data_IF_834527618383
#
_entry.id   IF_834527618383
#
_cell.length_a   1.000
_cell.length_b   1.000
_cell.length_c   1.000
_cell.angle_alpha   90.00
_cell.angle_beta   90.00
_cell.angle_gamma   90.00
#
_symmetry.space_group_name_H-M   'P 1'
#
loop_
_entity.id
_entity.type
_entity.pdbx_description
1 polymer ?
#
# COMPACT_ATOMS: atom_id res chain seq x y z
N UNK A 1 13.70 0.03 -3.24
CA UNK A 1 12.13 -0.34 -2.60
C UNK A 1 11.56 -0.68 -3.78
N UNK A 2 10.96 -2.09 -3.93
CA UNK A 2 9.79 -2.54 -4.74
C UNK A 2 8.47 -1.80 -3.85
N UNK A 3 7.45 -1.27 -4.78
CA UNK A 3 6.38 -1.26 -3.93
C UNK A 3 5.03 -2.20 -4.63
N UNK A 4 4.39 -3.16 -3.65
CA UNK A 4 3.12 -3.57 -3.90
C UNK A 4 1.96 -2.88 -4.23
N UNK A 5 1.13 -3.08 -5.02
CA UNK A 5 -0.14 -2.36 -5.57
C UNK A 5 -1.22 -3.33 -4.82
N UNK A 6 -1.83 -2.21 -4.10
CA UNK A 6 -2.85 -2.22 -3.32
C UNK A 6 -4.38 -2.73 -4.56
N UNK A 7 -5.61 -2.48 -3.84
CA UNK A 7 -6.57 -2.22 -4.65
C UNK A 7 -7.19 -0.47 -4.72
N UNK A 8 -8.25 -0.63 -5.77
CA UNK A 8 -9.03 0.83 -5.56
C UNK A 8 -10.46 0.21 -5.13
N UNK A 9 -10.23 -0.84 -3.96
CA UNK A 9 -11.88 -1.73 -3.31
C UNK A 9 -11.67 -3.17 -3.74
N UNK A 10 -12.05 -3.11 -3.10
CA UNK A 10 -12.55 -5.13 -3.36
C UNK A 10 -11.55 -6.03 -3.15
N UNK A 11 -11.28 -7.06 -3.48
CA UNK A 11 -10.21 -8.16 -3.72
C UNK A 11 -9.73 -8.03 -5.03
N UNK A 12 -8.32 -8.66 -4.74
CA UNK A 12 -7.29 -9.12 -6.17
C UNK A 12 -6.64 -9.95 -5.25
N UNK A 13 -6.69 -11.05 -6.93
CA UNK A 13 -5.59 -12.26 -6.74
C UNK A 13 -4.07 -11.67 -7.71
N UNK A 14 -3.05 -11.74 -7.13
CA UNK A 14 -1.97 -11.49 -8.18
C UNK A 14 -0.61 -11.76 -8.25
N UNK A 15 -0.28 -12.31 -8.98
CA UNK A 15 0.90 -13.09 -9.17
C UNK A 15 2.44 -11.94 -9.68
N UNK A 16 3.55 -11.99 -9.20
CA UNK A 16 4.34 -11.04 -8.79
C UNK A 16 5.53 -11.88 -9.08
N UNK A 17 6.83 -10.80 -9.82
CA UNK A 17 8.07 -11.21 -9.81
C UNK A 17 8.67 -9.86 -9.17
N UNK A 18 9.83 -10.07 -8.08
CA UNK A 18 10.07 -9.15 -7.57
C UNK A 18 11.86 -9.36 -7.42
N UNK A 19 12.45 -8.41 -7.49
CA UNK A 19 13.76 -8.65 -7.83
C UNK A 19 14.61 -8.96 -6.22
N UNK A 20 15.21 -9.49 -6.41
CA UNK A 20 16.14 -10.24 -4.89
C UNK A 20 16.99 -8.91 -4.44
N UNK A 21 17.20 -9.04 -3.27
CA UNK A 21 17.73 -8.02 -1.98
C UNK A 21 17.02 -6.39 -2.53
N UNK A 22 15.70 -6.76 -2.67
CA UNK A 22 15.44 -5.21 -2.96
C UNK A 22 13.94 -5.17 -1.94
N UNK A 23 14.13 -4.54 -1.15
CA UNK A 23 13.07 -4.35 0.18
C UNK A 23 11.79 -4.04 -0.30
N UNK A 24 10.92 -4.40 0.37
CA UNK A 24 9.39 -4.05 -0.17
C UNK A 24 8.63 -3.10 0.89
N UNK A 25 7.73 -2.79 0.09
CA UNK A 25 6.89 -1.59 1.23
C UNK A 25 4.87 -1.70 0.23
N UNK A 26 4.25 -1.51 0.97
CA UNK A 26 2.72 -1.99 0.78
C UNK A 26 1.71 -1.22 1.72
N UNK A 27 1.07 -0.60 1.36
CA UNK A 27 -0.31 -0.24 2.26
C UNK A 27 -1.24 -1.32 2.56
N UNK A 28 -1.55 -1.40 3.63
CA UNK A 28 -2.72 -2.08 3.98
C UNK A 28 -3.83 -1.67 3.40
N UNK A 29 -4.30 0.34 4.04
CA UNK A 29 -5.25 1.09 3.78
C UNK A 29 -4.73 2.28 3.83
N UNK A 30 -4.59 2.87 2.42
CA UNK A 30 -4.14 4.91 3.05
C UNK A 30 -5.07 5.53 1.66
N UNK A 31 -4.90 6.84 2.22
CA UNK A 31 -5.75 8.15 1.57
C UNK A 31 -4.91 9.09 0.68
N UNK A 32 -4.59 9.71 0.06
CA UNK A 32 -4.02 10.84 -0.09
C UNK A 32 -5.13 12.38 -0.43
N UNK A 33 -5.62 13.00 0.34
CA UNK A 33 -6.68 13.97 0.67
C UNK A 33 -6.42 14.81 0.92
N UNK A 34 -6.91 15.95 1.96
CA UNK A 34 -6.65 17.24 2.48
C UNK A 34 -6.54 16.71 4.14
N UNK A 35 -6.00 17.48 4.93
CA UNK A 35 -5.71 17.06 6.48
C UNK A 35 -6.99 16.35 7.18
N UNK A 36 -8.26 17.20 6.74
CA UNK A 36 -9.53 16.38 7.90
C UNK A 36 -9.83 14.91 6.91
N UNK A 37 -10.57 15.07 5.96
CA UNK A 37 -10.14 14.25 5.29
C UNK A 37 -9.14 12.50 5.71
N UNK A 38 -8.26 13.38 5.70
CA UNK A 38 -7.24 11.89 6.24
C UNK A 38 -6.99 11.90 7.77
N UNK A 39 -7.84 12.72 8.80
CA UNK A 39 -7.98 12.57 10.18
C UNK A 39 -9.07 11.62 10.25
N UNK A 40 -9.85 11.71 9.66
CA UNK A 40 -11.13 10.93 9.42
C UNK A 40 -11.42 9.91 8.70
N UNK A 41 -10.67 9.41 7.63
CA UNK A 41 -9.95 7.99 6.96
C UNK A 41 -9.27 7.48 8.44
N UNK A 42 -8.22 7.71 9.02
CA UNK A 42 -7.62 6.69 9.95
C UNK A 42 -8.13 6.95 11.12
N UNK A 43 -9.25 7.44 11.72
CA UNK A 43 -9.82 7.53 13.10
C UNK A 43 -10.67 5.77 13.14
N UNK A 44 -10.84 5.06 11.62
CA UNK A 44 -11.31 4.15 11.63
C UNK A 44 -11.09 3.08 10.81
N UNK A 45 -9.19 3.24 9.94
CA UNK A 45 -8.55 2.24 9.36
C UNK A 45 -8.36 1.21 10.66
N UNK A 46 -8.06 0.21 9.72
CA UNK A 46 -7.44 -0.82 10.40
C UNK A 46 -7.30 -1.72 9.22
N UNK A 47 -6.47 -2.96 9.44
CA UNK A 47 -5.96 -3.73 8.27
C UNK A 47 -5.13 -4.93 8.95
N UNK A 48 -4.77 -5.99 7.94
CA UNK A 48 -3.38 -7.31 8.85
C UNK A 48 -2.83 -7.46 7.15
N UNK A 49 -1.61 -8.17 7.47
CA UNK A 49 -0.40 -8.18 6.67
C UNK A 49 -0.70 -10.00 7.38
N UNK A 50 -0.37 -10.83 6.56
CA UNK A 50 -0.03 -12.33 6.28
C UNK A 50 0.90 -12.61 5.81
N UNK A 51 2.67 -12.56 6.17
CA UNK A 51 3.44 -13.23 5.37
C UNK A 51 4.01 -14.63 5.46
N UNK A 52 3.47 -15.58 3.97
CA UNK A 52 3.93 -16.82 4.71
C UNK A 52 2.90 -17.48 5.69
N UNK A 53 2.53 -17.41 6.31
CA UNK A 53 1.56 -17.53 7.21
C UNK A 53 1.29 -16.72 8.79
N UNK A 54 2.88 -15.98 8.59
CA UNK A 54 3.21 -14.89 10.01
C UNK A 54 2.79 -13.35 9.49
N UNK A 55 2.02 -13.37 10.79
CA UNK A 55 1.38 -11.46 10.97
C UNK A 55 2.46 -11.19 10.93
N UNK A 56 2.47 -9.74 10.10
CA UNK A 56 3.82 -8.45 9.94
C UNK A 56 2.71 -7.22 10.61
N UNK A 57 3.54 -6.11 11.11
CA UNK A 57 3.06 -5.69 11.84
C UNK A 57 2.68 -4.02 11.17
N UNK A 58 2.12 -3.44 10.82
CA UNK A 58 1.89 -2.10 10.21
C UNK A 58 2.48 -1.16 10.85
N UNK A 59 3.35 0.11 10.33
CA UNK A 59 3.37 1.41 11.09
C UNK A 59 2.13 2.48 10.92
N UNK A 60 1.52 3.14 11.61
CA UNK A 60 0.76 4.05 10.75
C UNK A 60 1.09 5.44 11.03
N UNK A 61 0.85 5.86 9.70
CA UNK A 61 0.62 7.53 9.00
C UNK A 61 -0.35 8.30 9.03
N UNK A 62 -0.01 8.84 10.32
CA UNK A 62 -2.08 9.92 11.08
C UNK A 62 -1.93 10.71 9.59
N UNK A 63 -0.73 11.37 8.83
CA UNK A 63 -1.07 12.51 7.93
C UNK A 63 0.31 12.82 7.89
N UNK A 64 0.80 13.55 6.56
CA UNK A 64 1.95 13.82 5.80
C UNK A 64 1.97 14.81 5.12
N UNK A 65 2.02 16.11 5.20
CA UNK A 65 2.10 17.29 3.88
C UNK A 65 2.77 16.72 2.98
N UNK A 66 2.36 16.25 1.27
CA UNK A 66 3.03 15.80 0.56
C UNK A 66 2.77 16.99 -0.47
N UNK A 67 3.90 16.68 -2.10
CA UNK A 67 3.90 17.58 -2.78
C UNK A 67 3.12 16.61 -4.21
N UNK A 68 2.44 16.57 -4.61
CA UNK A 68 2.59 15.98 -5.88
C UNK A 68 2.27 16.25 -7.30
N UNK A 69 3.11 15.74 -7.70
CA UNK A 69 3.59 16.20 -9.29
C UNK A 69 2.73 15.05 -10.64
N UNK A 70 1.44 15.61 -10.60
CA UNK A 70 0.91 14.93 -11.96
C UNK A 70 1.17 14.97 -13.07
N UNK A 71 0.62 13.82 -14.01
CA UNK A 71 0.48 13.70 -15.31
C UNK A 71 -0.65 13.84 -16.16
N UNK A 72 -0.56 14.51 -17.01
CA UNK A 72 -1.64 14.62 -18.06
C UNK A 72 -2.84 13.40 -17.99
N UNK A 73 -3.65 13.37 -18.00
CA UNK A 73 -4.78 12.35 -18.01
C UNK A 73 -4.06 10.86 -16.64
N UNK A 74 -3.47 11.19 -15.83
CA UNK A 74 -3.38 10.46 -14.67
C UNK A 74 -4.93 9.85 -14.19
N UNK A 75 -5.07 8.47 -13.83
CA UNK A 75 -6.52 8.41 -13.62
C UNK A 75 -6.77 8.48 -11.84
N UNK A 76 -5.58 8.71 -11.42
CA UNK A 76 -5.73 8.95 -9.62
C UNK A 76 -5.96 10.62 -9.20
N UNK A 77 -5.46 11.13 -9.63
CA UNK A 77 -5.19 12.07 -9.60
C UNK A 77 -6.18 13.73 -10.48
N UNK A 78 -6.95 13.02 -11.63
CA UNK A 78 -7.28 13.41 -12.56
C UNK A 78 -6.64 14.89 -12.64
N UNK A 79 -5.45 15.30 -12.65
CA UNK A 79 -4.89 16.94 -13.20
C UNK A 79 -3.27 15.94 -13.50
N UNK A 80 -3.28 16.79 -14.38
CA UNK A 80 -1.42 17.02 -14.39
C UNK A 80 -0.88 17.78 -13.96
N UNK A 81 -1.23 18.69 -13.48
CA UNK A 81 -0.94 19.71 -12.18
C UNK A 81 -0.08 19.29 -11.14
N UNK A 82 0.30 20.52 -10.73
CA UNK A 82 1.41 19.98 -8.99
C UNK A 82 0.92 20.61 -7.82
N UNK A 83 0.64 20.22 -7.02
CA UNK A 83 -0.65 20.38 -5.68
C UNK A 83 0.15 19.84 -4.33
N UNK A 84 -0.38 20.20 -3.56
CA UNK A 84 -0.17 19.92 -2.01
C UNK A 84 -1.16 18.92 -1.78
N UNK A 85 -1.07 17.45 -1.12
CA UNK A 85 -1.81 17.18 -0.53
C UNK A 85 -1.60 16.36 1.22
N UNK A 86 -2.54 15.77 1.82
CA UNK A 86 -2.12 15.09 2.81
C UNK A 86 -2.06 13.36 2.51
N UNK A 87 -0.98 12.46 2.79
CA UNK A 87 -0.68 11.29 2.32
C UNK A 87 -0.96 10.52 4.18
N UNK A 88 -1.91 9.74 3.85
CA UNK A 88 -2.15 9.02 5.43
C UNK A 88 -2.16 7.49 5.15
N UNK A 89 -1.71 6.86 6.18
CA UNK A 89 -2.84 5.17 5.76
C UNK A 89 -1.42 4.31 6.76
N UNK A 90 -2.29 2.56 6.69
CA UNK A 90 -1.47 2.11 7.49
C UNK A 90 -0.57 1.26 6.36
N UNK A 91 0.95 0.93 6.79
CA UNK A 91 1.65 1.13 5.93
C UNK A 91 2.78 -0.22 6.55
N UNK A 92 3.10 -1.32 5.41
CA UNK A 92 3.98 -2.35 5.86
C UNK A 92 5.33 -1.88 5.08
N UNK A 93 6.69 -2.38 5.45
CA UNK A 93 8.12 -1.74 5.42
C UNK A 93 8.61 -3.38 5.95
N UNK A 94 8.94 -4.28 4.79
CA UNK A 94 10.06 -4.91 4.75
C UNK A 94 11.41 -5.43 4.20
N UNK A 95 12.30 -5.83 4.98
CA UNK A 95 13.49 -6.12 4.55
C UNK A 95 12.93 -7.08 3.16
N UNK A 96 14.25 -6.94 2.53
CA UNK A 96 14.38 -7.78 1.62
C UNK A 96 13.91 -9.59 1.41
N UNK A 97 13.17 -10.33 1.13
CA UNK A 97 12.52 -11.42 1.19
C UNK A 97 13.84 -12.12 0.80
N UNK A 98 13.70 -13.76 1.03
CA UNK A 98 14.96 -14.25 0.90
C UNK A 98 14.10 -15.04 -0.46
N UNK A 99 15.51 -15.02 -1.69
CA UNK A 99 15.10 -15.84 -2.62
C UNK A 99 14.11 -17.28 -2.71
N UNK A 100 12.80 -17.07 -3.85
CA UNK A 100 12.21 -18.28 -3.84
C UNK A 100 10.48 -17.71 -3.86
N UNK A 101 9.40 -18.87 -3.42
CA UNK A 101 8.07 -18.24 -3.27
C UNK A 101 7.73 -17.98 -2.41
N UNK A 102 6.79 -16.89 -2.29
CA UNK A 102 5.99 -16.39 -0.81
C UNK A 102 4.44 -15.95 -1.16
N UNK A 103 3.71 -16.29 -0.30
CA UNK A 103 2.28 -15.72 -0.19
C UNK A 103 2.15 -14.66 0.62
N UNK A 104 1.62 -13.83 0.04
CA UNK A 104 1.19 -12.17 0.93
C UNK A 104 -0.05 -11.76 1.11
N UNK A 105 -1.06 -12.48 1.88
CA UNK A 105 -2.40 -11.39 2.19
C UNK A 105 -2.41 -10.15 2.80
N UNK A 106 -3.19 -9.07 2.40
CA UNK A 106 -2.71 -7.83 2.41
C UNK A 106 -4.75 -7.36 2.89
N UNK A 107 -5.19 -7.33 3.58
CA UNK A 107 -6.51 -6.60 4.06
C UNK A 107 -6.10 -5.66 4.81
N UNK A 108 -7.12 -4.26 4.25
CA UNK A 108 -7.77 -2.95 5.09
C UNK A 108 -8.74 -2.34 4.67
N UNK A 109 -9.26 -1.83 5.80
CA UNK A 109 -10.60 -1.19 5.79
C UNK A 109 -10.20 0.35 6.45
N UNK A 110 -11.12 1.50 6.09
CA UNK A 110 -11.49 2.52 6.29
C UNK A 110 -13.10 2.89 6.05
N UNK A 111 -13.84 3.31 7.00
CA UNK A 111 -15.14 3.84 6.72
C UNK A 111 -15.96 2.35 6.12
N UNK A 112 -16.66 2.69 4.81
CA UNK A 112 -17.09 1.72 3.93
C UNK A 112 -16.39 1.10 2.79
N UNK A 113 -15.18 2.11 2.88
CA UNK A 113 -13.89 1.72 2.10
C UNK A 113 -13.69 0.02 2.57
N UNK A 114 -13.14 -0.90 1.37
CA UNK A 114 -12.58 -2.10 1.92
C UNK A 114 -11.70 -2.60 1.04
N UNK A 115 -10.50 -3.15 1.22
CA UNK A 115 -9.65 -3.41 -0.19
C UNK A 115 -8.88 -4.63 0.74
N UNK A 116 -8.59 -5.49 -0.55
CA UNK A 116 -7.67 -6.79 -0.13
C UNK A 116 -6.68 -7.34 -1.45
N UNK A 117 -5.65 -7.97 -1.23
CA UNK A 117 -4.81 -8.67 -2.35
C UNK A 117 -4.13 -9.73 -1.92
N UNK A 118 -4.31 -10.98 -2.69
CA UNK A 118 -3.94 -12.15 -2.16
C UNK A 118 -2.58 -11.99 -3.24
N UNK A 119 -1.10 -11.81 -2.98
CA UNK A 119 -0.11 -12.01 -3.53
C UNK A 119 0.58 -13.66 -3.71
N UNK A 120 1.24 -14.06 -4.46
CA UNK A 120 1.71 -15.15 -5.11
C UNK A 120 2.86 -14.52 -5.49
N UNK A 121 4.29 -14.30 -4.84
CA UNK A 121 5.54 -13.71 -5.12
C UNK A 121 6.79 -14.38 -5.69
N UNK A 122 7.11 -14.53 -6.33
CA UNK A 122 8.53 -15.00 -6.70
C UNK A 122 9.54 -14.11 -6.58
N UNK A 123 10.37 -14.19 -5.59
CA UNK A 123 11.43 -12.92 -5.61
C UNK A 123 12.84 -13.87 -6.28
N UNK A 124 13.20 -13.09 -6.77
CA UNK A 124 14.51 -13.70 -8.01
C UNK A 124 15.82 -13.73 -6.69
N UNK A 125 16.93 -14.21 -7.40
CA UNK A 125 18.18 -14.58 -6.77
C UNK A 125 18.73 -12.65 -6.25
N UNK A 126 19.65 -12.46 -5.69
CA UNK A 126 20.81 -11.28 -5.59
C UNK A 126 21.47 -11.57 -6.78
#
# INVERSE_FOLDING_TARGET
MWFLAGTFGTQAERTCTVPGGVPLAFPLVNLVADPADCAEFMSTAEGSAVLDGEKIDAETSRGETISVEGVAGNPVTGTGERFTATGCGLWVQLPPLRSGKHTLEIRGRSQDFSVGVDYTLTVESA
#
